data_IF_667367128096
#
_entry.id   IF_667367128096
#
_cell.length_a   1.000
_cell.length_b   1.000
_cell.length_c   1.000
_cell.angle_alpha   90.00
_cell.angle_beta   90.00
_cell.angle_gamma   90.00
#
_symmetry.space_group_name_H-M   'P 1'
#
loop_
_entity.id
_entity.type
_entity.pdbx_description
1 polymer ?
#
# COMPACT_ATOMS: atom_id res chain seq x y z
N UNK A 1 -25.41 28.73 -39.49
CA UNK A 1 -25.49 27.07 -38.95
C UNK A 1 -24.44 26.51 -39.21
N UNK A 2 -23.78 26.24 -39.89
CA UNK A 2 -22.49 25.40 -39.64
C UNK A 2 -21.34 26.30 -39.20
N UNK A 3 -21.11 27.34 -38.85
CA UNK A 3 -20.03 27.35 -38.19
C UNK A 3 -20.32 27.28 -36.87
N UNK A 4 -21.34 27.58 -36.05
CA UNK A 4 -21.96 27.61 -34.72
C UNK A 4 -21.55 25.89 -34.62
N UNK A 5 -22.38 24.92 -35.14
CA UNK A 5 -22.13 23.69 -35.17
C UNK A 5 -20.47 22.96 -34.97
N UNK A 6 -20.02 23.89 -36.06
CA UNK A 6 -18.25 23.78 -36.24
C UNK A 6 -17.42 23.75 -34.67
N UNK A 7 -18.02 25.04 -34.29
CA UNK A 7 -17.41 25.90 -32.42
C UNK A 7 -17.68 24.90 -31.93
N UNK A 8 -18.97 24.26 -31.33
CA UNK A 8 -19.49 23.05 -30.42
C UNK A 8 -18.65 21.72 -30.69
N UNK A 9 -18.86 21.34 -32.05
CA UNK A 9 -18.08 19.90 -32.28
C UNK A 9 -16.56 20.22 -31.88
N UNK A 10 -15.58 21.25 -32.23
CA UNK A 10 -14.45 21.31 -31.93
C UNK A 10 -14.21 21.29 -30.16
N UNK A 11 -15.17 22.18 -29.74
CA UNK A 11 -14.99 22.00 -28.15
C UNK A 11 -15.47 21.39 -27.44
N UNK A 12 -16.50 20.07 -27.86
CA UNK A 12 -16.65 18.69 -27.69
C UNK A 12 -15.49 18.13 -27.97
N UNK A 13 -14.54 17.84 -28.98
CA UNK A 13 -13.39 16.92 -29.38
C UNK A 13 -12.16 17.37 -28.47
N UNK A 14 -12.31 19.00 -27.94
CA UNK A 14 -11.03 19.75 -27.75
C UNK A 14 -11.07 18.98 -25.84
N UNK A 15 -12.64 18.80 -25.27
CA UNK A 15 -13.25 18.49 -24.08
C UNK A 15 -12.56 17.02 -23.90
N UNK A 16 -13.09 16.36 -24.96
CA UNK A 16 -12.49 14.52 -25.30
C UNK A 16 -11.19 14.12 -25.16
N UNK A 17 -10.27 15.18 -26.01
CA UNK A 17 -8.94 15.63 -25.96
C UNK A 17 -8.09 15.63 -24.76
N UNK A 18 -8.70 16.71 -24.44
CA UNK A 18 -8.17 17.17 -22.49
C UNK A 18 -8.42 16.01 -21.79
N UNK A 19 -9.19 15.52 -21.32
CA UNK A 19 -9.95 14.13 -21.26
C UNK A 19 -8.80 12.58 -21.15
N UNK A 20 -8.69 13.08 -22.54
CA UNK A 20 -7.81 11.62 -23.15
C UNK A 20 -6.23 12.09 -22.74
N UNK A 21 -6.00 13.34 -22.83
CA UNK A 21 -4.26 13.40 -22.16
C UNK A 21 -4.09 13.66 -20.74
N UNK A 22 -5.17 14.18 -19.82
CA UNK A 22 -5.44 13.94 -18.72
C UNK A 22 -5.14 12.40 -18.08
N UNK A 23 -6.20 11.55 -18.82
CA UNK A 23 -5.51 9.79 -18.84
C UNK A 23 -4.19 9.44 -19.02
N UNK A 24 -3.60 10.10 -20.24
CA UNK A 24 -2.21 10.05 -20.25
C UNK A 24 -1.14 10.73 -19.63
N UNK A 25 -1.12 11.63 -18.66
CA UNK A 25 -1.00 12.17 -18.00
C UNK A 25 -1.16 11.32 -16.29
N UNK A 26 -0.54 10.38 -16.62
CA UNK A 26 -0.58 9.34 -15.53
C UNK A 26 1.03 10.14 -14.78
N UNK A 27 1.34 10.34 -13.71
CA UNK A 27 2.41 10.83 -13.92
C UNK A 27 3.34 9.93 -13.97
N UNK A 28 4.71 10.10 -14.36
CA UNK A 28 5.69 8.63 -15.03
C UNK A 28 5.57 7.53 -13.76
N UNK A 29 5.62 6.64 -13.92
CA UNK A 29 5.66 5.62 -13.11
C UNK A 29 6.74 5.93 -12.05
N UNK A 30 6.30 6.37 -10.37
CA UNK A 30 7.46 6.41 -9.93
C UNK A 30 8.01 5.23 -9.78
N UNK A 31 9.06 5.15 -10.35
CA UNK A 31 10.71 3.95 -10.44
C UNK A 31 9.59 2.49 -9.72
N UNK A 32 8.88 2.00 -11.00
CA UNK A 32 8.96 0.35 -10.30
C UNK A 32 7.30 0.39 -9.39
N UNK A 33 6.44 0.11 -10.73
CA UNK A 33 4.46 -0.62 -9.77
C UNK A 33 4.52 -0.48 -8.87
N UNK A 34 5.13 0.24 -8.07
CA UNK A 34 3.94 0.40 -6.33
C UNK A 34 2.41 0.88 -6.49
N UNK A 35 1.72 0.00 -6.64
CA UNK A 35 -0.08 0.08 -6.52
C UNK A 35 0.40 1.30 -5.17
N UNK A 36 -0.27 2.58 -4.89
CA UNK A 36 -0.65 2.92 -3.71
C UNK A 36 -1.59 2.62 -2.88
N UNK A 37 -1.43 1.98 -1.77
CA UNK A 37 -2.63 1.33 -1.29
C UNK A 37 -2.98 2.11 0.18
N UNK A 38 -4.53 1.93 0.74
CA UNK A 38 -4.55 2.70 1.31
C UNK A 38 -3.85 2.44 2.83
N UNK A 39 -3.19 3.59 3.20
CA UNK A 39 -2.24 3.63 4.30
C UNK A 39 -3.26 3.17 5.48
N UNK A 40 -2.77 2.38 6.08
CA UNK A 40 -3.53 1.44 7.47
C UNK A 40 -2.70 1.41 8.07
N UNK A 41 -3.12 1.93 9.85
CA UNK A 41 -2.10 1.66 11.02
C UNK A 41 -3.38 0.43 12.22
N UNK A 42 -2.65 -0.02 12.93
CA UNK A 42 -3.98 -0.72 13.38
C UNK A 42 -3.22 -1.13 14.64
N UNK A 43 -3.71 -0.95 15.81
CA UNK A 43 -2.94 -1.08 16.74
C UNK A 43 -3.79 -2.76 17.58
N UNK A 44 -3.04 -3.31 17.61
CA UNK A 44 -3.69 -4.87 18.04
C UNK A 44 -3.41 -5.04 19.60
N UNK A 45 -4.26 -4.84 20.21
CA UNK A 45 -4.20 -4.77 21.76
C UNK A 45 -5.78 -5.64 22.43
N UNK A 46 -6.24 -6.80 21.29
CA UNK A 46 -7.92 -7.17 21.92
C UNK A 46 -8.01 -8.79 21.59
N UNK A 47 -8.93 -9.39 21.69
CA UNK A 47 -8.92 -10.66 21.36
C UNK A 47 -9.17 -10.41 19.99
N UNK A 48 -9.15 -12.23 19.70
CA UNK A 48 -8.55 -12.13 18.04
C UNK A 48 -10.32 -12.04 17.25
N UNK A 49 -11.00 -12.01 17.67
CA UNK A 49 -12.29 -11.90 17.01
C UNK A 49 -12.90 -10.60 16.96
N UNK A 50 -12.22 -9.52 18.68
CA UNK A 50 -12.82 -8.29 18.34
C UNK A 50 -11.69 -7.44 17.24
N UNK A 51 -10.22 -8.16 17.05
CA UNK A 51 -9.47 -7.54 16.25
C UNK A 51 -9.81 -7.54 14.75
N UNK A 52 -10.21 -9.16 14.11
CA UNK A 52 -10.62 -9.67 13.09
C UNK A 52 -11.97 -8.57 12.90
N UNK A 53 -13.00 -8.11 13.74
CA UNK A 53 -14.44 -7.65 13.34
C UNK A 53 -13.85 -6.12 13.00
N UNK A 54 -12.86 -5.23 13.61
CA UNK A 54 -12.48 -4.20 13.61
C UNK A 54 -11.90 -3.62 12.29
N UNK A 55 -10.96 -4.76 11.50
CA UNK A 55 -10.33 -4.71 10.30
C UNK A 55 -11.42 -4.76 9.35
N UNK A 56 -12.76 -6.16 9.76
CA UNK A 56 -13.97 -6.20 8.34
C UNK A 56 -14.45 -4.54 8.54
N UNK A 57 -14.90 -4.07 9.83
CA UNK A 57 -15.77 -2.93 10.04
C UNK A 57 -14.97 -1.67 9.08
N UNK A 58 -13.59 -1.45 9.39
CA UNK A 58 -12.43 -0.41 8.79
C UNK A 58 -12.41 -0.97 7.31
N UNK A 59 -12.79 -1.94 6.66
CA UNK A 59 -12.71 -2.07 5.32
C UNK A 59 -14.23 -2.03 4.81
N UNK A 60 -15.31 -1.89 5.29
CA UNK A 60 -16.79 -1.67 5.07
C UNK A 60 -16.86 -0.40 5.18
N UNK A 61 -16.41 0.54 5.93
CA UNK A 61 -16.55 1.64 6.32
C UNK A 61 -15.71 2.31 5.05
N UNK A 62 -14.41 2.00 4.41
CA UNK A 62 -14.22 2.25 3.63
C UNK A 62 -14.53 2.22 1.98
N UNK A 63 -14.97 1.10 2.12
CA UNK A 63 -15.99 0.51 1.04
C UNK A 63 -17.15 1.75 0.56
N UNK A 64 -17.59 1.48 1.46
CA UNK A 64 -18.92 2.61 1.70
C UNK A 64 -18.54 4.27 1.43
N UNK A 65 -17.62 4.88 1.68
CA UNK A 65 -16.74 6.19 1.01
C UNK A 65 -16.87 5.83 -0.35
N UNK A 66 -16.25 4.72 -0.60
CA UNK A 66 -15.88 4.63 -2.67
C UNK A 66 -17.27 4.32 -2.77
N UNK A 67 -18.40 3.84 -2.76
CA UNK A 67 -19.28 3.84 -3.09
C UNK A 67 -20.51 5.01 -3.08
N UNK A 68 -19.85 6.26 -2.21
CA UNK A 68 -20.49 6.96 -2.02
C UNK A 68 -19.91 8.03 -3.27
N UNK A 69 -18.61 7.84 -3.25
CA UNK A 69 -18.03 8.59 -4.25
C UNK A 69 -18.30 8.30 -5.93
N UNK A 70 -18.29 7.21 -5.83
CA UNK A 70 -18.76 6.51 -7.43
C UNK A 70 -20.40 6.70 -8.19
N UNK A 71 -21.40 7.57 -6.90
CA UNK A 71 -22.75 7.62 -7.10
C UNK A 71 -22.28 9.30 -7.73
N UNK A 72 -21.11 10.14 -7.20
CA UNK A 72 -21.03 11.67 -7.71
C UNK A 72 -19.90 11.75 -9.17
N UNK A 73 -19.30 10.80 -9.55
CA UNK A 73 -18.92 10.16 -10.75
C UNK A 73 -19.55 10.83 -12.21
N UNK A 74 -20.79 11.00 -12.52
CA UNK A 74 -21.98 10.65 -13.24
C UNK A 74 -22.27 12.36 -13.25
N UNK A 75 -21.96 13.28 -12.46
CA UNK A 75 -22.69 14.91 -12.18
C UNK A 75 -21.43 15.53 -12.96
N UNK A 76 -20.27 15.62 -12.90
CA UNK A 76 -19.70 16.33 -14.43
C UNK A 76 -20.11 15.74 -15.68
N UNK A 77 -20.68 15.35 -15.86
CA UNK A 77 -21.12 14.43 -17.29
C UNK A 77 -22.29 15.00 -17.67
N UNK A 78 -23.17 14.95 -16.36
CA UNK A 78 -24.70 15.75 -16.29
C UNK A 78 -24.53 16.86 -16.75
N UNK A 79 -23.65 17.61 -15.67
CA UNK A 79 -23.39 19.23 -15.72
C UNK A 79 -23.39 19.42 -17.24
N UNK A 80 -22.08 18.84 -17.95
CA UNK A 80 -21.40 19.09 -19.01
C UNK A 80 -22.50 18.59 -20.44
N UNK A 81 -23.90 17.80 -20.30
CA UNK A 81 -24.74 17.50 -21.05
C UNK A 81 -25.65 18.92 -21.07
N UNK A 82 -25.77 19.73 -20.05
CA UNK A 82 -26.59 20.70 -19.59
C UNK A 82 -25.94 21.41 -20.04
N UNK A 83 -24.36 22.23 -20.27
CA UNK A 83 -23.63 22.86 -20.75
C UNK A 83 -24.38 22.62 -22.27
N UNK A 84 -23.95 21.56 -23.23
CA UNK A 84 -24.14 21.69 -24.51
C UNK A 84 -25.61 22.09 -24.62
N UNK A 85 -26.63 21.56 -24.06
CA UNK A 85 -28.30 21.74 -24.64
C UNK A 85 -28.34 23.03 -24.21
N UNK A 86 -27.63 24.32 -23.27
CA UNK A 86 -27.88 24.99 -23.65
C UNK A 86 -27.39 26.13 -24.94
N UNK A 87 -26.23 25.35 -25.65
CA UNK A 87 -25.39 25.74 -26.04
C UNK A 87 -26.34 25.85 -27.13
N UNK A 88 -27.27 24.89 -27.79
CA UNK A 88 -27.42 24.28 -28.53
C UNK A 88 -28.83 25.12 -28.69
N UNK A 89 -29.41 25.72 -27.69
CA UNK A 89 -30.54 26.58 -27.94
C UNK A 89 -30.48 27.79 -28.15
N UNK A 90 -29.36 28.17 -27.82
CA UNK A 90 -28.91 29.37 -28.14
C UNK A 90 -28.15 29.85 -29.60
N UNK A 91 -27.88 28.60 -30.21
CA UNK A 91 -27.80 28.37 -31.64
C UNK A 91 -29.15 28.59 -32.68
N UNK A 92 -29.68 27.89 -31.77
CA UNK A 92 -31.73 27.92 -32.55
C UNK A 92 -31.94 29.31 -32.64
N UNK A 93 -31.87 29.89 -31.39
CA UNK A 93 -32.23 31.39 -31.31
C UNK A 93 -31.92 32.49 -32.38
N UNK A 94 -29.99 32.22 -32.39
CA UNK A 94 -29.73 32.81 -33.61
C UNK A 94 -30.25 32.40 -34.59
N UNK A 95 -30.73 31.36 -34.92
CA UNK A 95 -31.52 30.69 -36.34
C UNK A 95 -32.84 31.41 -36.50
N UNK A 96 -33.40 31.82 -35.53
CA UNK A 96 -34.54 32.66 -35.06
C UNK A 96 -34.27 34.29 -35.75
N UNK A 97 -33.37 34.57 -35.50
CA UNK A 97 -32.96 36.07 -35.80
C UNK A 97 -32.84 36.70 -34.41
N UNK A 98 -33.00 36.09 -33.36
CA UNK A 98 -32.57 36.65 -31.92
C UNK A 98 -31.09 36.26 -31.69
N UNK A 99 -30.44 37.52 -31.71
CA UNK A 99 -29.10 37.52 -30.91
C UNK A 99 -28.86 37.59 -29.45
N UNK A 100 -29.02 36.28 -29.42
CA UNK A 100 -28.03 36.12 -27.71
C UNK A 100 -27.28 35.10 -27.54
N UNK A 101 -26.59 35.79 -26.50
CA UNK A 101 -24.84 34.88 -26.12
C UNK A 101 -25.08 34.27 -24.56
N UNK A 102 -25.94 34.82 -24.05
CA UNK A 102 -26.43 34.49 -22.69
C UNK A 102 -26.32 32.71 -21.88
N UNK A 103 -27.21 32.12 -22.85
CA UNK A 103 -26.81 30.78 -23.04
C UNK A 103 -25.42 30.08 -23.21
N UNK A 104 -24.73 30.74 -24.01
CA UNK A 104 -23.41 30.24 -24.59
C UNK A 104 -22.40 30.58 -23.24
N UNK A 105 -22.51 31.88 -23.19
CA UNK A 105 -21.59 32.14 -21.67
C UNK A 105 -21.95 31.01 -20.77
N UNK A 106 -23.21 30.76 -20.25
CA UNK A 106 -23.44 30.09 -19.13
C UNK A 106 -22.83 28.69 -19.14
N UNK A 107 -23.10 28.19 -20.45
CA UNK A 107 -22.82 27.22 -20.62
C UNK A 107 -21.28 26.86 -20.70
N UNK A 108 -20.60 28.00 -20.79
CA UNK A 108 -18.91 27.59 -20.70
C UNK A 108 -19.05 27.43 -19.30
N UNK A 109 -19.45 28.29 -18.16
CA UNK A 109 -19.14 28.29 -16.73
C UNK A 109 -19.91 27.00 -16.19
N UNK A 110 -20.21 26.18 -16.96
CA UNK A 110 -20.96 25.28 -16.71
C UNK A 110 -19.98 23.93 -16.78
N UNK A 111 -19.45 24.09 -18.11
CA UNK A 111 -18.25 23.45 -18.62
C UNK A 111 -17.00 23.53 -17.51
N UNK A 112 -16.51 24.97 -17.63
CA UNK A 112 -15.26 25.01 -16.14
C UNK A 112 -15.78 24.53 -15.08
N UNK A 113 -16.87 24.33 -14.68
CA UNK A 113 -17.31 23.47 -13.43
C UNK A 113 -16.91 21.91 -13.58
N UNK A 114 -17.66 21.66 -14.40
CA UNK A 114 -17.75 20.18 -14.77
C UNK A 114 -16.62 19.79 -14.91
N UNK A 115 -15.29 20.59 -15.70
CA UNK A 115 -13.68 19.59 -15.71
C UNK A 115 -13.30 20.11 -14.52
N UNK A 116 -13.44 21.75 -13.64
CA UNK A 116 -12.88 21.44 -12.13
C UNK A 116 -13.44 19.88 -11.46
N UNK A 117 -14.43 19.53 -11.06
CA UNK A 117 -15.22 18.78 -10.72
C UNK A 117 -14.44 17.30 -10.71
N UNK A 118 -14.27 16.95 -12.23
CA UNK A 118 -14.16 15.74 -12.80
C UNK A 118 -12.78 15.56 -12.48
N UNK A 119 -12.07 17.03 -12.42
CA UNK A 119 -10.37 16.46 -12.02
C UNK A 119 -10.42 16.47 -10.63
N UNK A 120 -11.52 16.83 -9.71
CA UNK A 120 -11.55 17.28 -8.32
C UNK A 120 -11.49 15.28 -7.85
N UNK A 121 -12.81 14.67 -8.66
CA UNK A 121 -13.41 13.66 -8.44
C UNK A 121 -12.24 12.00 -8.73
N UNK A 122 -11.33 12.85 -9.60
CA UNK A 122 -10.24 11.88 -10.07
C UNK A 122 -8.78 11.45 -8.98
N UNK A 123 -8.86 12.53 -7.99
CA UNK A 123 -7.83 12.17 -6.95
C UNK A 123 -8.28 11.07 -6.09
N UNK A 124 -9.59 10.43 -6.05
CA UNK A 124 -9.90 9.75 -5.31
C UNK A 124 -10.06 8.17 -5.47
N UNK A 125 -9.10 7.86 -6.44
CA UNK A 125 -8.87 6.60 -6.84
C UNK A 125 -7.75 5.69 -6.52
N UNK A 126 -8.54 4.79 -5.74
CA UNK A 126 -8.18 3.34 -4.97
C UNK A 126 -7.61 3.33 -3.54
N UNK A 127 -8.70 2.65 -3.56
CA UNK A 127 -8.80 2.14 -1.57
C UNK A 127 -8.39 1.01 -1.95
N UNK A 128 -7.15 0.26 -2.84
CA UNK A 128 -6.75 -0.63 -2.32
C UNK A 128 -5.89 -1.47 -1.37
N UNK A 129 -6.24 -2.54 -0.55
CA UNK A 129 -5.63 -2.85 0.44
C UNK A 129 -4.22 -3.31 0.10
N UNK A 130 -3.05 -3.06 1.01
CA UNK A 130 -1.89 -4.08 0.59
C UNK A 130 -2.54 -5.39 0.95
N UNK A 131 -1.20 -6.14 0.63
CA UNK A 131 -1.64 -7.96 0.28
C UNK A 131 -1.30 -7.96 1.74
N UNK A 132 -0.56 -7.23 2.81
CA UNK A 132 -0.19 -7.56 4.24
C UNK A 132 -0.93 -7.66 4.63
N UNK A 133 -1.73 -6.35 4.88
CA UNK A 133 -3.18 -6.68 5.54
C UNK A 133 -4.00 -7.48 5.29
N UNK A 134 -4.38 -8.59 4.09
CA UNK A 134 -5.39 -9.75 4.31
C UNK A 134 -4.55 -10.60 4.91
N UNK A 135 -3.41 -10.63 4.20
CA UNK A 135 -1.98 -12.54 4.80
C UNK A 135 -2.06 -11.72 6.16
N UNK A 136 -2.31 -10.68 6.90
CA UNK A 136 -2.24 -10.48 8.80
C UNK A 136 -3.16 -10.68 8.88
N UNK A 137 -4.58 -10.45 8.00
CA UNK A 137 -5.94 -11.59 8.83
C UNK A 137 -5.81 -12.46 8.75
N UNK A 138 -5.23 -13.06 7.62
CA UNK A 138 -5.01 -14.87 7.50
C UNK A 138 -4.57 -15.17 8.59
N UNK A 139 -3.29 -14.54 8.81
CA UNK A 139 -2.28 -14.94 10.39
C UNK A 139 -3.19 -15.12 11.30
N UNK A 140 -3.58 -13.85 11.62
CA UNK A 140 -4.69 -14.18 13.27
C UNK A 140 -5.92 -14.47 13.29
N UNK A 141 -6.40 -15.38 11.96
CA UNK A 141 -7.20 -15.99 12.15
C UNK A 141 -6.73 -17.58 12.29
N UNK A 142 -5.90 -18.24 11.74
CA UNK A 142 -4.87 -19.42 11.77
C UNK A 142 -4.12 -19.51 13.13
N UNK A 143 -3.86 -18.28 13.87
CA UNK A 143 -2.94 -18.36 15.31
C UNK A 143 -4.32 -18.20 16.29
N UNK A 144 -5.44 -17.95 16.16
CA UNK A 144 -6.67 -17.81 16.90
C UNK A 144 -6.97 -19.25 17.74
N UNK A 145 -6.91 -20.03 17.00
CA UNK A 145 -7.25 -21.62 17.57
C UNK A 145 -6.30 -22.47 18.20
N UNK A 146 -5.08 -21.56 18.16
CA UNK A 146 -3.81 -21.72 19.00
C UNK A 146 -3.58 -21.12 20.43
N UNK A 147 -4.51 -19.66 20.58
CA UNK A 147 -4.62 -18.92 21.47
C UNK A 147 -4.99 -19.97 23.13
N UNK A 148 -4.80 -19.68 23.87
CA UNK A 148 -5.32 -19.61 25.62
C UNK A 148 -6.44 -19.04 25.53
N UNK A 149 -7.56 -19.52 25.91
CA UNK A 149 -8.59 -19.06 26.35
C UNK A 149 -8.63 -17.58 26.93
N UNK A 150 -9.10 -16.84 26.44
CA UNK A 150 -9.04 -15.58 26.74
C UNK A 150 -7.88 -14.84 26.78
N UNK A 151 -6.97 -15.16 26.20
CA UNK A 151 -5.49 -14.52 25.87
C UNK A 151 -6.13 -13.33 24.49
N UNK A 152 -5.41 -12.13 24.53
CA UNK A 152 -5.32 -11.22 23.35
C UNK A 152 -4.11 -11.49 23.10
N UNK A 153 -4.28 -10.77 21.77
CA UNK A 153 -3.12 -10.30 21.10
C UNK A 153 -2.73 -9.08 21.45
N UNK A 154 -1.43 -8.90 21.24
CA UNK A 154 -0.35 -7.16 21.70
C UNK A 154 0.62 -6.87 20.11
N UNK A 155 0.60 -5.81 19.72
CA UNK A 155 1.27 -5.55 18.43
C UNK A 155 0.78 -4.15 18.22
N UNK A 156 1.04 -4.37 16.77
CA UNK A 156 0.73 -3.47 15.92
C UNK A 156 0.96 -3.80 14.25
N UNK A 157 0.14 -3.18 13.17
CA UNK A 157 0.25 -3.41 11.99
C UNK A 157 -0.24 -1.87 11.45
N UNK A 158 1.71 -1.82 10.74
CA UNK A 158 1.92 -0.32 10.16
C UNK A 158 1.52 -0.95 8.17
N UNK A 159 0.97 -0.21 7.64
CA UNK A 159 0.67 -0.30 6.43
C UNK A 159 0.71 1.22 5.67
N UNK A 160 1.06 2.30 6.64
CA UNK A 160 1.22 3.73 6.26
C UNK A 160 2.04 4.18 5.02
N UNK A 161 2.99 2.74 4.63
CA UNK A 161 4.08 3.08 3.65
C UNK A 161 5.59 3.07 3.70
N UNK A 162 6.39 2.16 3.04
CA UNK A 162 7.84 1.86 3.68
C UNK A 162 8.27 2.55 2.94
N UNK A 163 8.51 3.39 2.74
CA UNK A 163 9.34 4.70 2.17
C UNK A 163 9.20 6.29 2.70
N UNK A 164 8.42 6.03 3.60
CA UNK A 164 8.02 8.03 4.16
C UNK A 164 9.58 8.66 4.85
N UNK A 165 9.57 9.53 4.93
CA UNK A 165 10.62 10.34 5.50
C UNK A 165 11.08 9.92 7.11
N UNK A 166 9.64 9.60 7.88
CA UNK A 166 9.88 9.22 8.83
C UNK A 166 9.98 8.28 9.30
N UNK A 167 10.28 7.14 8.46
CA UNK A 167 10.87 5.68 8.41
C UNK A 167 12.71 5.88 7.80
N UNK A 168 13.01 7.13 7.73
CA UNK A 168 14.28 6.88 7.41
C UNK A 168 15.23 6.84 8.45
N UNK A 169 16.16 5.47 8.32
CA UNK A 169 17.61 4.99 9.86
C UNK A 169 18.05 5.87 9.39
N UNK A 170 19.02 6.00 8.01
CA UNK A 170 20.14 6.08 7.74
C UNK A 170 20.09 6.99 6.39
N UNK A 171 21.04 7.94 6.00
CA UNK A 171 21.07 8.33 4.88
C UNK A 171 23.02 8.24 4.68
N UNK A 172 23.71 7.84 3.43
CA UNK A 172 24.97 7.79 3.10
C UNK A 172 24.76 8.21 1.83
N UNK A 173 26.26 9.10 1.38
CA UNK A 173 26.35 9.75 0.38
C UNK A 173 27.18 8.64 0.01
N UNK A 174 27.68 8.76 -1.02
CA UNK A 174 28.60 8.18 -2.40
C UNK A 174 29.81 9.33 -2.54
N UNK A 175 31.12 8.51 -3.06
CA UNK A 175 31.94 9.80 -3.50
C UNK A 175 31.68 10.22 -4.58
N UNK A 176 30.53 10.21 -5.41
CA UNK A 176 29.82 11.53 -6.38
C UNK A 176 28.76 11.96 -5.78
N UNK A 177 28.81 12.45 -4.45
CA UNK A 177 27.80 13.05 -3.63
C UNK A 177 26.25 12.48 -3.58
N UNK A 178 26.05 11.20 -4.35
CA UNK A 178 24.57 10.83 -4.47
C UNK A 178 24.00 10.04 -3.25
N UNK A 179 23.14 11.14 -2.88
CA UNK A 179 22.69 10.62 -1.12
C UNK A 179 21.53 9.14 -1.70
N UNK A 180 21.63 8.20 -0.87
CA UNK A 180 21.17 7.05 -0.64
C UNK A 180 20.20 6.86 0.72
N UNK A 181 18.84 6.78 0.83
CA UNK A 181 18.12 6.84 2.15
C UNK A 181 18.14 5.29 2.13
N UNK A 182 17.92 5.18 3.56
CA UNK A 182 18.04 3.31 3.61
C UNK A 182 17.11 3.72 5.02
N UNK A 183 15.77 2.79 4.64
CA UNK A 183 14.51 3.30 4.82
C UNK A 183 14.34 1.94 5.90
N UNK A 184 13.88 1.84 7.22
CA UNK A 184 13.19 0.34 8.05
C UNK A 184 11.73 1.21 8.21
N UNK A 185 11.33 -0.06 7.97
CA UNK A 185 9.63 -0.12 8.20
C UNK A 185 8.94 -1.30 9.13
N UNK A 186 8.83 -1.47 10.37
CA UNK A 186 8.52 -2.38 10.93
C UNK A 186 6.77 -2.43 10.84
N UNK A 187 6.72 -3.08 9.87
CA UNK A 187 5.15 -3.13 9.40
C UNK A 187 4.09 -4.20 10.37
N UNK A 188 4.65 -5.08 11.23
CA UNK A 188 4.04 -6.41 11.75
C UNK A 188 4.93 -6.74 13.14
N UNK A 189 4.11 -6.35 14.21
CA UNK A 189 4.81 -7.16 15.35
C UNK A 189 3.41 -7.64 15.89
N UNK A 190 3.29 -9.01 16.81
CA UNK A 190 2.62 -9.81 17.21
C UNK A 190 3.17 -10.28 18.43
N UNK A 191 2.85 -10.24 19.34
CA UNK A 191 2.84 -11.09 20.44
C UNK A 191 1.28 -11.78 21.31
N UNK A 192 1.45 -13.25 20.94
CA UNK A 192 0.10 -14.26 22.13
C UNK A 192 0.84 -15.16 22.80
N UNK A 193 0.11 -15.59 24.13
CA UNK A 193 0.42 -16.61 24.85
C UNK A 193 -0.48 -17.28 24.46
N UNK A 194 -0.13 -18.85 23.62
CA UNK A 194 -0.32 -19.55 23.11
C UNK A 194 -1.35 -20.69 24.21
N UNK A 195 -1.80 -21.64 23.63
CA UNK A 195 -2.74 -22.57 24.51
C UNK A 195 -1.58 -23.46 25.08
N UNK A 196 -0.47 -23.99 24.69
CA UNK A 196 0.17 -24.31 25.43
C UNK A 196 1.57 -24.17 26.20
N UNK A 197 1.37 -22.66 26.75
CA UNK A 197 1.58 -21.87 27.51
C UNK A 197 2.95 -21.48 27.16
N UNK A 198 3.58 -21.59 25.99
CA UNK A 198 4.45 -20.74 24.96
C UNK A 198 3.96 -19.41 24.75
N UNK A 199 4.54 -18.20 24.89
CA UNK A 199 4.53 -16.95 24.51
C UNK A 199 5.52 -16.51 22.88
N UNK A 200 4.22 -16.52 21.98
CA UNK A 200 5.32 -16.19 20.85
C UNK A 200 5.22 -14.69 20.52
N UNK A 201 6.38 -14.23 20.06
CA UNK A 201 6.10 -13.00 19.25
C UNK A 201 7.07 -12.90 18.08
N UNK A 202 6.26 -12.49 17.29
CA UNK A 202 6.67 -12.26 15.42
C UNK A 202 6.64 -10.76 15.41
N UNK A 203 7.89 -10.35 14.56
CA UNK A 203 7.94 -9.07 13.90
C UNK A 203 8.36 -9.63 12.45
N UNK A 204 7.50 -8.50 11.65
CA UNK A 204 8.85 -8.01 9.92
C UNK A 204 8.78 -6.98 10.15
N UNK A 205 9.81 -6.58 9.37
CA UNK A 205 10.64 -5.42 9.44
C UNK A 205 11.13 -5.12 7.93
N UNK A 206 10.27 -4.27 7.34
CA UNK A 206 11.06 -3.81 5.79
C UNK A 206 12.02 -3.37 5.53
N UNK A 207 13.56 -3.73 5.18
CA UNK A 207 14.54 -2.44 4.82
C UNK A 207 14.35 -2.14 3.13
N UNK A 208 14.24 -1.16 2.53
CA UNK A 208 14.33 -0.79 1.61
C UNK A 208 15.76 0.67 1.19
N UNK A 209 15.82 0.52 0.17
CA UNK A 209 17.09 1.14 0.31
C UNK A 209 16.39 1.96 -0.98
N UNK A 210 16.91 3.51 -1.28
CA UNK A 210 16.32 4.51 -2.32
C UNK A 210 17.14 6.29 -2.38
N UNK A 211 17.54 6.02 -3.64
CA UNK A 211 18.93 6.44 -4.10
C UNK A 211 17.91 8.25 -4.46
N UNK A 212 18.07 9.27 -3.62
CA UNK A 212 17.91 10.37 -3.96
C UNK A 212 18.02 11.15 -5.67
N UNK A 213 17.28 12.20 -5.62
CA UNK A 213 17.20 12.68 -7.55
C UNK A 213 18.87 13.22 -7.35
N UNK A 214 20.08 13.44 -8.50
CA UNK A 214 21.02 14.10 -8.13
C UNK A 214 20.80 15.38 -9.46
N UNK A 215 21.98 16.11 -9.62
CA UNK A 215 22.15 16.67 -11.04
C UNK A 215 23.36 15.67 -11.61
N UNK A 216 23.49 15.34 -12.64
CA UNK A 216 24.48 14.84 -13.65
C UNK A 216 25.11 15.57 -14.46
N UNK A 217 26.14 16.31 -14.87
CA UNK A 217 26.42 16.35 -15.54
C UNK A 217 27.34 16.07 -17.02
N UNK A 218 26.71 16.06 -17.94
CA UNK A 218 27.35 15.25 -19.34
C UNK A 218 28.60 15.91 -19.78
N UNK A 219 29.03 14.56 -19.64
CA UNK A 219 31.05 14.55 -20.37
C UNK A 219 30.85 14.81 -21.33
N UNK A 220 30.21 14.91 -22.41
CA UNK A 220 30.46 15.23 -23.88
C UNK A 220 29.82 16.51 -24.17
N UNK A 221 28.92 16.82 -23.76
CA UNK A 221 27.48 18.18 -23.88
C UNK A 221 27.78 19.24 -22.79
N UNK A 222 28.07 18.47 -21.61
CA UNK A 222 28.59 19.79 -20.52
C UNK A 222 27.29 20.34 -19.73
N UNK A 223 26.16 19.71 -20.52
CA UNK A 223 24.78 20.32 -19.74
C UNK A 223 24.45 19.35 -18.57
N UNK A 224 24.09 19.91 -17.45
CA UNK A 224 23.43 19.09 -16.55
C UNK A 224 21.84 18.45 -16.93
N UNK A 225 22.06 17.13 -16.42
CA UNK A 225 20.46 16.73 -15.98
C UNK A 225 20.23 16.35 -14.68
N UNK A 226 18.72 16.27 -14.76
CA UNK A 226 18.36 15.62 -13.11
C UNK A 226 17.86 14.82 -13.20
N UNK A 227 18.45 13.37 -12.83
CA UNK A 227 18.21 12.35 -12.24
C UNK A 227 17.28 12.02 -11.58
N UNK A 228 16.37 11.46 -11.91
CA UNK A 228 15.15 11.02 -11.13
C UNK A 228 15.88 10.12 -9.59
N UNK A 229 14.97 10.21 -8.58
CA UNK A 229 15.55 8.89 -7.65
C UNK A 229 14.82 8.15 -8.32
N UNK A 230 16.18 6.82 -7.56
CA UNK A 230 16.17 5.38 -7.69
C UNK A 230 15.89 4.57 -6.97
N UNK A 231 14.63 3.94 -6.73
CA UNK A 231 14.85 2.30 -5.68
C UNK A 231 16.09 1.49 -6.17
N UNK A 232 16.50 0.77 -5.20
CA UNK A 232 18.01 0.49 -5.11
C UNK A 232 17.64 -0.96 -4.46
N UNK A 233 16.44 -0.90 -4.30
CA UNK A 233 16.19 -3.07 -3.75
C UNK A 233 15.57 -2.73 -2.16
N UNK A 234 14.93 -3.72 -1.64
CA UNK A 234 14.30 -3.79 -0.62
C UNK A 234 14.99 -5.53 0.44
N UNK A 235 14.69 -5.35 1.38
CA UNK A 235 14.84 -6.95 2.01
C UNK A 235 14.08 -6.78 3.10
N UNK A 236 13.32 -8.48 3.41
CA UNK A 236 12.14 -8.02 4.61
C UNK A 236 13.27 -9.40 5.75
N UNK A 237 13.31 -8.75 6.72
CA UNK A 237 13.40 -9.54 7.91
C UNK A 237 12.44 -9.98 9.17
N UNK A 238 12.15 -10.94 8.75
CA UNK A 238 11.13 -11.73 9.89
C UNK A 238 12.00 -12.64 11.09
N UNK A 239 11.66 -11.63 12.46
CA UNK A 239 11.80 -12.16 13.47
C UNK A 239 10.87 -12.54 14.75
N UNK A 240 11.49 -13.81 15.09
CA UNK A 240 10.38 -15.06 15.26
C UNK A 240 11.01 -15.21 16.79
N UNK A 241 10.51 -14.74 17.84
CA UNK A 241 10.55 -15.02 19.14
C UNK A 241 9.96 -16.48 19.92
N UNK A 242 10.46 -17.44 20.78
CA UNK A 242 9.26 -18.41 21.36
C UNK A 242 10.18 -18.18 22.35
N UNK A 243 9.01 -17.71 24.09
CA UNK A 243 9.38 -17.70 25.14
C UNK A 243 8.89 -19.48 25.29
N UNK A 244 9.50 -20.44 25.75
CA UNK A 244 8.95 -21.97 25.75
C UNK A 244 8.63 -22.28 27.44
N UNK A 245 7.29 -22.65 27.33
CA UNK A 245 6.90 -23.56 28.46
C UNK A 245 8.00 -24.55 29.50
N UNK A 246 9.23 -24.68 30.07
CA UNK A 246 10.10 -25.54 30.52
C UNK A 246 9.47 -26.96 31.27
N UNK A 247 8.39 -26.87 31.45
CA UNK A 247 7.15 -27.87 32.11
C UNK A 247 6.75 -28.45 31.36
N UNK A 248 6.22 -28.63 30.08
CA UNK A 248 5.38 -29.01 28.87
C UNK A 248 6.75 -29.43 27.49
N UNK A 249 7.59 -28.64 27.25
CA UNK A 249 8.42 -29.00 26.30
C UNK A 249 10.01 -28.33 26.74
N UNK A 250 10.62 -29.02 25.73
CA UNK A 250 12.34 -28.99 25.59
C UNK A 250 12.39 -28.38 24.15
N UNK A 251 13.47 -27.80 24.42
CA UNK A 251 14.37 -27.41 23.03
C UNK A 251 15.10 -28.50 22.42
N UNK A 252 14.81 -29.06 21.10
CA UNK A 252 15.83 -29.72 20.42
C UNK A 252 16.40 -29.28 18.76
N UNK A 253 17.40 -28.60 18.93
CA UNK A 253 18.35 -28.28 17.99
C UNK A 253 17.99 -29.08 16.29
N UNK A 254 16.98 -28.96 15.50
CA UNK A 254 17.31 -29.65 14.64
C UNK A 254 18.05 -29.48 13.10
N UNK A 255 17.98 -30.62 12.72
CA UNK A 255 19.81 -30.55 11.85
C UNK A 255 19.32 -29.58 10.26
N UNK A 256 17.61 -29.79 10.56
CA UNK A 256 17.21 -29.03 9.41
C UNK A 256 17.04 -27.59 9.60
N UNK A 257 17.21 -26.68 10.81
CA UNK A 257 17.14 -25.34 10.85
C UNK A 257 18.30 -24.72 11.59
N UNK A 258 19.32 -24.33 10.42
CA UNK A 258 20.32 -23.96 10.74
C UNK A 258 20.67 -22.68 9.80
N UNK A 259 21.44 -21.62 10.42
CA UNK A 259 21.89 -20.83 9.49
C UNK A 259 22.25 -20.82 8.23
N UNK A 260 21.79 -19.92 7.22
CA UNK A 260 21.59 -20.25 5.65
C UNK A 260 21.02 -21.19 4.68
N UNK A 261 20.22 -21.97 5.60
CA UNK A 261 18.91 -22.55 5.39
C UNK A 261 17.53 -22.01 4.68
N UNK A 262 17.16 -22.15 3.72
CA UNK A 262 15.60 -21.85 3.02
C UNK A 262 14.65 -22.26 4.11
N UNK A 263 13.99 -21.51 4.02
CA UNK A 263 12.58 -22.53 4.71
C UNK A 263 11.47 -21.23 3.73
N UNK A 264 10.69 -21.90 2.80
CA UNK A 264 10.07 -20.82 1.89
C UNK A 264 10.98 -19.93 1.24
N UNK A 265 10.41 -18.70 1.35
CA UNK A 265 11.07 -17.46 0.89
C UNK A 265 11.87 -16.56 1.68
N UNK A 266 12.31 -17.55 3.18
CA UNK A 266 13.14 -16.66 3.76
C UNK A 266 14.37 -17.71 3.67
N UNK A 267 15.81 -17.04 4.22
CA UNK A 267 16.57 -17.56 4.49
C UNK A 267 17.02 -17.22 6.10
N UNK A 268 17.71 -18.10 6.67
CA UNK A 268 17.78 -18.22 8.24
C UNK A 268 19.16 -17.50 8.10
N UNK A 269 19.16 -16.05 9.18
CA UNK A 269 20.19 -15.68 9.42
C UNK A 269 20.81 -16.22 10.34
N UNK A 270 19.96 -16.12 11.41
CA UNK A 270 20.39 -16.50 12.84
C UNK A 270 19.51 -17.11 13.56
N UNK A 271 19.83 -18.46 14.62
CA UNK A 271 19.22 -18.84 15.29
C UNK A 271 20.03 -19.06 16.55
N UNK A 272 19.26 -18.86 17.49
CA UNK A 272 19.65 -18.66 19.45
C UNK A 272 18.86 -19.24 19.98
N UNK A 273 19.08 -20.18 20.53
CA UNK A 273 18.35 -21.20 21.78
C UNK A 273 19.02 -21.11 23.04
N UNK A 274 18.85 -19.94 23.40
CA UNK A 274 19.77 -20.27 24.86
C UNK A 274 18.10 -20.12 25.93
N UNK A 275 18.33 -20.30 27.25
CA UNK A 275 17.75 -20.22 28.50
C UNK A 275 16.27 -20.56 28.45
N UNK A 276 15.66 -21.52 27.67
CA UNK A 276 14.36 -21.90 27.19
C UNK A 276 13.73 -20.80 26.38
N UNK A 277 14.55 -19.73 25.68
CA UNK A 277 14.15 -19.32 24.24
C UNK A 277 14.65 -19.23 23.16
N UNK A 278 13.30 -19.63 21.78
CA UNK A 278 14.08 -19.73 20.84
C UNK A 278 14.32 -18.39 20.02
N UNK A 279 15.50 -17.97 19.38
CA UNK A 279 15.08 -16.67 18.62
C UNK A 279 15.78 -16.93 17.23
N UNK A 280 15.18 -16.19 16.36
CA UNK A 280 15.08 -16.44 14.83
C UNK A 280 15.03 -15.69 14.36
N UNK A 281 16.05 -14.92 13.38
CA UNK A 281 15.70 -14.27 12.42
C UNK A 281 15.85 -14.57 10.85
N UNK A 282 15.46 -14.18 9.83
CA UNK A 282 15.23 -14.86 8.70
C UNK A 282 15.25 -13.60 7.74
N UNK A 283 15.78 -13.71 6.51
CA UNK A 283 15.46 -12.59 5.73
C UNK A 283 15.29 -12.97 4.14
N UNK A 284 15.25 -12.21 3.73
CA UNK A 284 14.01 -12.05 2.30
C UNK A 284 14.63 -11.23 1.63
N UNK A 285 15.06 -11.79 -0.08
CA UNK A 285 14.88 -10.29 -1.05
C UNK A 285 14.22 -9.88 -1.50
N UNK A 286 12.56 -10.19 -1.32
CA UNK A 286 11.44 -10.67 -1.50
C UNK A 286 10.78 -9.18 -1.31
N UNK A 287 10.60 -8.35 -1.59
CA UNK A 287 9.51 -7.58 -1.11
C UNK A 287 7.93 -7.32 -0.69
N UNK A 288 7.11 -8.50 -0.94
CA UNK A 288 5.78 -8.95 -0.33
C UNK A 288 5.99 -10.72 -0.73
N UNK A 289 5.75 -10.71 0.97
CA UNK A 289 5.78 -12.21 1.13
C UNK A 289 4.41 -12.54 1.26
N UNK A 290 3.88 -13.44 0.66
CA UNK A 290 2.29 -14.73 1.81
C UNK A 290 2.90 -14.93 2.23
N UNK A 291 1.36 -14.58 3.15
CA UNK A 291 1.68 -14.98 4.66
C UNK A 291 1.49 -16.44 4.98
N UNK A 292 1.67 -17.37 3.79
CA UNK A 292 1.34 -19.47 4.20
C UNK A 292 3.08 -19.03 4.13
N UNK A 293 3.99 -18.31 3.58
CA UNK A 293 5.39 -18.71 3.82
C UNK A 293 5.63 -18.51 5.48
N UNK A 294 5.05 -17.20 5.74
CA UNK A 294 5.43 -16.35 7.60
C UNK A 294 4.72 -17.93 8.35
N UNK A 295 3.63 -18.18 7.62
CA UNK A 295 2.98 -19.89 8.48
C UNK A 295 3.61 -20.80 8.56
N UNK A 296 4.42 -21.12 7.27
CA UNK A 296 5.06 -22.22 7.16
C UNK A 296 6.83 -22.07 8.11
N UNK A 297 7.26 -20.80 8.13
CA UNK A 297 8.16 -20.59 8.85
C UNK A 297 8.08 -20.77 10.27
N UNK A 298 6.65 -20.23 10.53
CA UNK A 298 6.20 -20.04 12.37
C UNK A 298 6.36 -21.70 12.74
N UNK A 299 5.80 -22.54 12.02
CA UNK A 299 5.42 -24.05 12.03
C UNK A 299 7.14 -24.52 11.90
N UNK A 300 7.52 -24.34 11.28
CA UNK A 300 9.12 -24.67 11.05
C UNK A 300 9.75 -24.72 12.62
N UNK A 301 9.61 -23.11 12.88
CA UNK A 301 10.31 -22.91 13.81
C UNK A 301 10.08 -23.77 15.51
N UNK A 302 8.09 -23.98 15.52
CA UNK A 302 7.60 -24.95 16.72
C UNK A 302 8.61 -26.65 16.37
N UNK A 303 8.82 -26.90 15.27
CA UNK A 303 9.49 -27.99 14.88
C UNK A 303 10.33 -28.52 15.95
N UNK A 304 11.21 -27.71 16.55
CA UNK A 304 12.41 -27.20 17.74
C UNK A 304 11.88 -27.49 18.65
N UNK A 305 10.52 -27.67 18.75
CA UNK A 305 9.79 -27.88 20.47
C UNK A 305 9.64 -29.35 20.44
N UNK A 306 10.22 -30.32 21.59
CA UNK A 306 9.45 -31.39 21.66
C UNK A 306 8.76 -31.68 22.97
N UNK A 307 7.60 -32.05 23.09
CA UNK A 307 6.79 -32.42 24.38
C UNK A 307 7.73 -33.67 25.00
N UNK A 308 7.73 -33.08 26.58
CA UNK A 308 8.26 -33.61 27.46
C UNK A 308 7.50 -35.16 27.38
N UNK A 309 7.74 -36.36 27.74
CA UNK A 309 6.93 -37.42 28.00
C UNK A 309 6.39 -37.11 29.08
N UNK A 310 5.34 -37.11 29.48
CA UNK A 310 3.99 -37.04 30.79
C UNK A 310 4.67 -37.99 31.83
#
# INVERSE_FOLDING_TARGET
MVVVCGIVLVIVLLFFYLLNTARKKTPAPSAVGKKDYTPVYVSIADKPDSIMRGMDNFVREVQKTETAGDKWRWIPLIIFFIGVALSAIDGLLILLGYVSFIFTVGALFLWLAAFIMARSLRKSDSHDFSPRYYGTKEILHTLRDDLKPGATFLGHLDLTGSMLQTKVARETQDTQNRTTQHFSDPWLSLKAKLYDGNVLRVSAIQKSKKRKSYWKRSRISGKSKLKPEKFKGSEQELKVRIVVNPEAYEIRPSANFKPGQNVGKYTIAEVNTDGGIINILAKSPFEDIEQEHILGFLKSAYSLLQRKAA
#
